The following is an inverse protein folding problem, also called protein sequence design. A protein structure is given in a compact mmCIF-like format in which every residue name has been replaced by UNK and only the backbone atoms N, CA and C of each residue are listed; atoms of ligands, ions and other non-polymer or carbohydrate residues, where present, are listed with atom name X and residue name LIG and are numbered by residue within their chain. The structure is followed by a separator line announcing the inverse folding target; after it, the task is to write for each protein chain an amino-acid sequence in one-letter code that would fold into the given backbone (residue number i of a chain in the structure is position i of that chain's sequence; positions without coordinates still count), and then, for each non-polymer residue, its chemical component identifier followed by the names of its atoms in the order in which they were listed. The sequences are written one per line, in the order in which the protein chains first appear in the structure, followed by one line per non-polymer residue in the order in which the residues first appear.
data_IF_823861718592
#
_entry.id   IF_823861718592
#
_cell.length_a   1.000
_cell.length_b   1.000
_cell.length_c   1.000
_cell.angle_alpha   90.00
_cell.angle_beta   90.00
_cell.angle_gamma   90.00
#
_symmetry.space_group_name_H-M   'P 1'
#
loop_
_entity.id
_entity.type
_entity.pdbx_description
1 polymer ?
#
# COMPACT_ATOMS: atom_id res chain seq x y z
N UNK A 1 2.35 9.61 -24.41
CA UNK A 1 3.18 9.73 -22.77
C UNK A 1 2.71 8.25 -22.22
N UNK A 2 3.84 7.62 -21.76
CA UNK A 2 4.15 6.57 -20.86
C UNK A 2 3.71 6.41 -19.51
N UNK A 3 2.11 5.96 -19.35
CA UNK A 3 1.16 6.59 -18.02
C UNK A 3 2.78 5.84 -16.92
N UNK A 4 2.98 6.52 -15.75
CA UNK A 4 3.64 6.51 -14.95
C UNK A 4 2.83 6.46 -13.17
N UNK A 5 2.80 4.54 -13.12
CA UNK A 5 2.56 4.58 -11.70
C UNK A 5 3.45 4.65 -10.67
N UNK A 6 3.45 4.91 -9.56
CA UNK A 6 3.97 4.95 -8.23
C UNK A 6 5.04 4.27 -8.17
N UNK A 7 4.90 2.80 -8.56
CA UNK A 7 5.99 1.46 -8.62
C UNK A 7 6.99 1.65 -9.59
N UNK A 8 6.49 2.32 -10.98
CA UNK A 8 7.58 2.51 -11.96
C UNK A 8 8.24 4.01 -11.30
N UNK A 9 7.47 4.70 -10.60
CA UNK A 9 8.56 6.01 -9.87
C UNK A 9 9.79 5.18 -8.84
N UNK A 10 9.71 4.49 -8.51
CA UNK A 10 10.49 3.53 -7.45
C UNK A 10 11.69 2.83 -8.44
N UNK A 11 10.75 2.17 -9.28
CA UNK A 11 11.76 0.90 -10.04
C UNK A 11 12.73 2.04 -10.77
N UNK A 12 12.42 3.15 -11.31
CA UNK A 12 13.24 4.35 -12.05
C UNK A 12 14.05 5.26 -11.32
N UNK A 13 14.09 5.18 -10.05
CA UNK A 13 14.45 6.10 -8.61
C UNK A 13 15.90 4.67 -8.89
N UNK A 14 15.29 3.27 -8.24
CA UNK A 14 16.21 2.51 -7.98
C UNK A 14 17.62 2.44 -9.31
N UNK A 15 16.79 2.21 -10.62
CA UNK A 15 17.62 2.41 -11.33
C UNK A 15 18.79 3.83 -11.67
N UNK A 16 18.11 4.95 -10.97
CA UNK A 16 18.93 6.05 -10.71
C UNK A 16 20.15 6.06 -10.14
N UNK A 17 19.87 5.59 -9.04
CA UNK A 17 20.56 5.81 -8.03
C UNK A 17 21.08 3.99 -7.20
N UNK A 18 21.83 3.76 -7.70
CA UNK A 18 22.32 1.91 -7.35
C UNK A 18 23.39 2.36 -6.48
N UNK A 19 23.77 3.17 -5.62
CA UNK A 19 24.88 3.21 -4.60
C UNK A 19 24.56 4.23 -3.37
N UNK A 20 23.17 4.78 -3.53
CA UNK A 20 22.96 5.71 -2.35
C UNK A 20 22.56 5.31 -0.62
N UNK A 21 23.21 6.00 0.29
CA UNK A 21 23.97 5.24 1.03
C UNK A 21 22.68 5.33 2.40
N UNK A 22 21.94 6.34 2.08
CA UNK A 22 20.92 6.49 3.21
C UNK A 22 19.43 5.87 3.40
N UNK A 23 19.34 5.23 2.37
CA UNK A 23 18.22 4.03 1.99
C UNK A 23 18.50 3.57 0.45
N UNK A 24 19.13 2.54 0.97
CA UNK A 24 19.42 1.20 -0.33
C UNK A 24 17.92 1.45 -1.42
N UNK A 25 17.54 1.88 -1.97
CA UNK A 25 16.74 2.33 -2.88
C UNK A 25 16.60 0.60 -4.03
N UNK A 26 17.75 -0.11 -4.51
CA UNK A 26 17.87 -0.89 -5.08
C UNK A 26 17.22 -2.31 -4.12
N UNK A 27 17.68 -2.03 -2.64
CA UNK A 27 17.47 -3.04 -1.46
C UNK A 27 15.83 -3.00 -1.08
N UNK A 28 15.43 -1.60 -1.35
CA UNK A 28 13.89 -1.08 -1.12
C UNK A 28 12.86 -1.85 -2.28
N UNK A 29 13.33 -1.83 -3.35
CA UNK A 29 12.42 -2.42 -4.48
C UNK A 29 12.42 -4.25 -4.74
N UNK A 30 13.52 -4.77 -4.38
CA UNK A 30 13.92 -6.15 -4.46
C UNK A 30 12.85 -6.17 -2.80
N UNK A 31 12.95 -5.73 -2.15
CA UNK A 31 11.71 -6.10 -0.39
C UNK A 31 9.92 -6.04 -1.24
N UNK A 32 9.81 -4.45 -2.28
CA UNK A 32 8.44 -4.44 -2.45
C UNK A 32 8.47 -5.61 -3.12
N UNK A 33 9.00 -6.33 -4.69
CA UNK A 33 8.41 -7.15 -5.46
C UNK A 33 8.50 -8.38 -4.21
N UNK A 34 9.35 -9.05 -3.54
CA UNK A 34 9.18 -9.78 -2.27
C UNK A 34 7.62 -10.26 -1.70
N UNK A 35 7.52 -8.76 -1.42
CA UNK A 35 5.80 -8.81 -0.78
C UNK A 35 4.74 -8.57 -2.07
N UNK A 36 5.35 -8.48 -2.83
CA UNK A 36 4.41 -8.32 -3.96
C UNK A 36 4.06 -9.98 -4.63
N UNK A 37 4.96 -10.43 -4.29
CA UNK A 37 5.23 -12.22 -5.04
C UNK A 37 4.41 -12.66 -4.07
N UNK A 38 4.58 -12.46 -2.63
CA UNK A 38 3.50 -13.25 -1.61
C UNK A 38 2.07 -12.74 -1.36
N UNK A 39 1.99 -11.10 -1.73
CA UNK A 39 0.33 -10.69 -2.06
C UNK A 39 -0.15 -11.35 -2.75
N UNK A 40 0.05 -11.18 -3.65
CA UNK A 40 -0.02 -12.08 -5.29
C UNK A 40 -0.46 -13.65 -4.45
N UNK A 41 0.29 -13.96 -4.18
CA UNK A 41 0.16 -15.86 -4.11
C UNK A 41 -0.83 -15.99 -3.01
N UNK A 42 -0.88 -15.10 -1.69
CA UNK A 42 -1.77 -15.55 -1.20
C UNK A 42 -3.21 -15.19 -1.46
N UNK A 43 -3.28 -14.06 -2.31
CA UNK A 43 -4.66 -13.26 -2.52
C UNK A 43 -5.22 -13.94 -3.92
N UNK A 44 -4.40 -14.16 -4.79
CA UNK A 44 -4.52 -14.60 -6.11
C UNK A 44 -4.50 -16.39 -5.83
N UNK A 45 -3.68 -16.74 -5.62
CA UNK A 45 -3.52 -18.55 -5.70
C UNK A 45 -4.39 -19.38 -4.54
N UNK A 46 -4.32 -18.49 -3.30
CA UNK A 46 -4.85 -19.08 -2.38
C UNK A 46 -6.27 -18.79 -2.37
N UNK A 47 -6.53 -17.58 -2.18
CA UNK A 47 -8.02 -16.85 -1.83
C UNK A 47 -9.04 -16.55 -3.27
N UNK A 48 -7.97 -16.82 -4.37
CA UNK A 48 -8.81 -16.43 -5.78
C UNK A 48 -9.58 -15.17 -5.84
N UNK A 49 -8.98 -14.35 -5.92
CA UNK A 49 -8.91 -13.10 -5.12
C UNK A 49 -8.37 -12.20 -6.75
N UNK A 50 -8.76 -12.09 -8.13
CA UNK A 50 -8.74 -11.52 -8.84
C UNK A 50 -7.55 -9.99 -9.02
N UNK A 51 -6.77 -10.41 -9.39
CA UNK A 51 -5.91 -8.72 -9.47
C UNK A 51 -7.03 -7.26 -9.95
N UNK A 52 -6.84 -6.13 -9.48
CA UNK A 52 -7.65 -4.90 -9.60
C UNK A 52 -8.68 -5.05 -8.61
N UNK A 53 -8.74 -5.69 -7.77
CA UNK A 53 -9.71 -5.87 -6.95
C UNK A 53 -9.26 -4.99 -5.49
N UNK A 54 -10.41 -4.33 -4.91
CA UNK A 54 -10.17 -3.28 -3.52
C UNK A 54 -9.47 -4.43 -2.47
N UNK A 55 -8.50 -3.71 -1.92
CA UNK A 55 -7.82 -4.99 -0.55
C UNK A 55 -7.62 -3.76 0.18
N UNK A 56 -8.26 -3.87 1.57
CA UNK A 56 -8.65 -2.87 2.53
C UNK A 56 -6.97 -3.12 3.64
N UNK A 57 -6.31 -2.23 4.13
CA UNK A 57 -5.23 -2.50 4.89
C UNK A 57 -5.08 -1.77 6.36
N UNK A 58 -5.22 -1.76 7.04
CA UNK A 58 -4.99 -1.55 8.55
C UNK A 58 -3.95 -1.80 8.93
N UNK A 59 -2.76 -0.43 9.28
CA UNK A 59 -1.56 -0.37 9.97
C UNK A 59 -1.48 0.80 10.56
N UNK A 60 -0.88 0.97 11.35
CA UNK A 60 -0.28 2.24 12.00
C UNK A 60 0.76 3.00 11.13
N UNK A 61 1.23 2.33 10.21
CA UNK A 61 2.02 3.06 8.99
C UNK A 61 2.87 3.80 9.20
N UNK A 62 3.88 3.50 10.59
CA UNK A 62 4.74 4.27 10.82
C UNK A 62 6.29 2.81 10.66
N UNK A 63 6.34 1.88 10.09
CA UNK A 63 7.39 1.11 10.23
C UNK A 63 7.83 0.66 8.81
N UNK A 64 9.00 0.09 8.71
CA UNK A 64 9.32 0.24 7.14
C UNK A 64 8.64 -1.31 6.43
N UNK A 65 8.47 -2.17 7.29
CA UNK A 65 7.07 -3.30 7.02
C UNK A 65 5.63 -2.99 6.57
N UNK A 66 5.37 -1.80 7.15
CA UNK A 66 4.13 -1.52 7.01
C UNK A 66 4.19 -0.72 5.68
N UNK A 67 5.03 0.00 5.02
CA UNK A 67 5.27 0.52 3.62
C UNK A 67 5.55 -0.72 3.01
N UNK A 68 6.11 -1.63 3.12
CA UNK A 68 6.63 -2.75 2.42
C UNK A 68 5.14 -3.62 1.90
N UNK A 69 4.14 -3.59 2.92
CA UNK A 69 2.80 -4.48 2.61
C UNK A 69 1.94 -3.34 1.63
N UNK A 70 1.88 -1.62 1.81
CA UNK A 70 1.23 -1.08 0.93
C UNK A 70 1.72 -1.20 -0.31
N UNK A 71 2.93 -1.01 -0.65
CA UNK A 71 3.87 -0.88 -1.97
C UNK A 71 3.54 -2.61 -2.37
N UNK A 72 3.62 -3.68 -1.83
CA UNK A 72 3.46 -5.01 -2.25
C UNK A 72 2.14 -5.25 -3.03
N UNK A 73 1.34 -4.86 -1.93
CA UNK A 73 -0.36 -4.83 -2.56
C UNK A 73 -0.03 -4.25 -4.19
N UNK A 74 0.13 -2.73 -3.81
CA UNK A 74 0.45 -1.96 -5.37
C UNK A 74 1.02 -2.75 -6.07
N UNK A 75 1.96 -3.30 -6.07
CA UNK A 75 3.34 -3.98 -6.89
C UNK A 75 2.19 -5.03 -7.79
N UNK A 76 1.42 -5.74 -6.97
CA UNK A 76 0.72 -6.76 -7.12
C UNK A 76 -0.22 -7.14 -7.85
N UNK A 77 -0.66 -5.53 -7.98
CA UNK A 77 -1.84 -5.19 -9.16
C UNK A 77 -3.44 -5.11 -8.85
N UNK A 78 -3.11 -5.19 -7.26
CA UNK A 78 -4.21 -4.41 -6.48
C UNK A 78 -4.45 -3.20 -6.25
N UNK A 79 -5.76 -2.99 -5.75
CA UNK A 79 -6.24 -1.45 -5.64
C UNK A 79 -6.22 -1.42 -4.15
N UNK A 80 -5.04 -0.42 -3.47
CA UNK A 80 -5.02 -0.44 -2.15
C UNK A 80 -5.71 0.38 -1.44
N UNK A 81 -6.90 -0.01 -0.14
CA UNK A 81 -7.51 0.96 0.37
C UNK A 81 -6.68 1.20 1.82
N UNK A 82 -6.65 2.35 2.08
CA UNK A 82 -5.69 2.51 3.69
C UNK A 82 -6.67 3.12 4.57
N UNK A 83 -6.96 2.37 5.76
CA UNK A 83 -7.71 2.00 6.48
C UNK A 83 -6.78 2.51 8.25
N UNK A 84 -7.41 3.88 8.70
CA UNK A 84 -6.91 3.69 10.16
C UNK A 84 -7.55 3.77 11.11
N UNK A 85 -7.46 2.76 11.89
CA UNK A 85 -7.93 2.69 13.34
C UNK A 85 -7.45 2.37 14.74
N UNK A 86 -7.79 2.79 15.67
CA UNK A 86 -7.35 2.70 16.30
C UNK A 86 -7.36 1.33 17.39
N UNK A 87 -6.72 0.11 18.10
CA UNK A 87 -6.85 -0.93 18.11
C UNK A 87 -7.95 -1.53 18.56
N UNK A 88 -9.25 -0.92 19.60
CA UNK A 88 -10.08 -1.29 20.01
C UNK A 88 -11.41 -0.51 19.12
N UNK A 89 -11.11 0.09 17.85
CA UNK A 89 -11.96 0.45 17.14
C UNK A 89 -13.84 -0.24 16.80
N UNK A 90 -14.53 -0.19 17.41
CA UNK A 90 -15.79 -1.11 17.00
C UNK A 90 -16.19 -1.01 15.54
N UNK A 91 -16.39 -2.14 15.26
CA UNK A 91 -16.75 -2.34 13.76
C UNK A 91 -17.83 -1.47 13.18
N UNK A 92 -18.73 -1.05 13.71
CA UNK A 92 -19.17 0.44 13.20
C UNK A 92 -18.35 1.67 12.18
N UNK A 93 -17.34 1.60 12.78
CA UNK A 93 -16.63 2.87 12.37
C UNK A 93 -16.15 2.73 11.10
N UNK A 94 -16.16 1.41 10.53
CA UNK A 94 -15.61 0.90 9.28
C UNK A 94 -16.66 0.09 8.22
N UNK A 95 -17.87 -0.15 9.16
CA UNK A 95 -18.92 -0.82 7.97
C UNK A 95 -19.28 -0.04 7.30
N UNK A 96 -19.64 1.11 7.04
CA UNK A 96 -19.71 2.34 5.83
C UNK A 96 -18.29 2.46 5.05
N UNK A 97 -17.14 2.17 5.65
CA UNK A 97 -16.43 2.63 4.35
C UNK A 97 -15.87 1.21 3.93
N UNK A 98 -16.48 0.03 4.51
CA UNK A 98 -16.16 -1.56 3.52
C UNK A 98 -17.30 -1.39 2.67
N UNK A 99 -18.82 -1.16 3.21
CA UNK A 99 -19.99 -1.38 2.13
C UNK A 99 -19.53 -0.21 0.98
N UNK A 100 -18.93 0.75 1.12
CA UNK A 100 -18.55 1.58 -0.26
C UNK A 100 -17.43 1.54 -0.83
N UNK A 101 -16.37 1.07 -0.56
CA UNK A 101 -15.02 0.82 -0.65
C UNK A 101 -15.34 -1.14 -1.44
N UNK A 102 -16.14 -1.67 -1.06
CA UNK A 102 -16.33 -3.41 -1.24
C UNK A 102 -14.79 -4.26 -1.34
N UNK A 103 -14.44 -4.00 -0.32
CA UNK A 103 -12.62 -5.04 -0.30
C UNK A 103 -13.22 -6.20 -0.28
N UNK A 104 -12.05 -6.95 -1.39
CA UNK A 104 -11.86 -7.89 -0.76
C UNK A 104 -11.32 -9.54 -0.35
N UNK A 105 -10.64 -8.32 0.52
CA UNK A 105 -9.81 -8.97 1.92
C UNK A 105 -9.57 -8.15 2.66
N UNK A 106 -9.56 -8.22 3.99
CA UNK A 106 -8.91 -7.26 4.93
C UNK A 106 -7.27 -7.78 5.46
N UNK A 107 -6.58 -6.88 5.27
CA UNK A 107 -5.05 -7.25 5.41
C UNK A 107 -5.00 -6.49 7.01
N UNK A 108 -4.67 -6.60 7.96
CA UNK A 108 -4.53 -5.83 9.41
C UNK A 108 -2.87 -6.10 10.35
N UNK A 109 -2.63 -5.29 11.09
CA UNK A 109 -1.14 -5.58 11.52
C UNK A 109 -2.21 -6.71 13.13
N UNK A 110 -1.22 -7.32 13.71
CA UNK A 110 -1.29 -8.13 14.69
C UNK A 110 -2.09 -7.35 15.92
N UNK A 111 -1.46 -6.34 16.30
CA UNK A 111 -2.20 -5.45 17.27
C UNK A 111 -3.77 -5.49 17.27
N UNK A 112 -4.44 -5.50 16.09
CA UNK A 112 -5.82 -5.31 15.76
C UNK A 112 -6.67 -6.77 15.90
N UNK A 113 -5.69 -7.47 15.98
CA UNK A 113 -6.53 -9.14 16.01
C UNK A 113 -7.84 -9.68 16.10
N UNK A 114 -7.32 -8.91 18.01
CA UNK A 114 -9.08 -8.95 18.54
C UNK A 114 -9.83 -8.25 18.40
N UNK A 115 -9.63 -7.09 17.46
CA UNK A 115 -10.67 -5.90 17.05
C UNK A 115 -12.07 -6.95 16.57
N UNK A 116 -12.86 -5.63 16.80
CA UNK A 116 -13.89 -6.03 16.39
C UNK A 116 -14.25 -5.73 14.90
N UNK A 117 -13.31 -4.78 14.04
CA UNK A 117 -13.39 -4.59 13.18
C UNK A 117 -12.90 -5.66 12.20
N UNK A 118 -11.75 -6.46 12.86
CA UNK A 118 -11.61 -7.84 12.04
C UNK A 118 -12.33 -9.27 12.05
N UNK A 119 -12.62 -9.07 13.51
CA UNK A 119 -14.09 -10.20 14.00
C UNK A 119 -15.19 -10.53 12.90
N UNK A 120 -15.75 -9.05 13.06
CA UNK A 120 -17.11 -8.71 11.91
C UNK A 120 -16.70 -8.32 10.98
N UNK A 121 -15.27 -8.50 9.93
CA UNK A 121 -15.44 -8.17 8.45
C UNK A 121 -15.91 -9.13 7.65
N UNK A 122 -16.70 -8.25 6.98
CA UNK A 122 -17.65 -9.75 5.61
C UNK A 122 -16.62 -10.36 4.74
N UNK A 123 -15.40 -10.47 4.95
CA UNK A 123 -14.71 -11.01 4.06
C UNK A 123 -13.48 -11.36 4.85
N UNK A 124 -12.42 -12.42 3.89
CA UNK A 124 -11.32 -12.92 4.34
C UNK A 124 -10.41 -11.58 5.08
N UNK A 125 -9.71 -11.87 6.01
CA UNK A 125 -8.79 -11.28 6.82
C UNK A 125 -7.30 -11.72 7.16
N UNK A 126 -6.45 -11.07 6.49
CA UNK A 126 -4.91 -11.76 6.59
C UNK A 126 -4.05 -11.11 7.61
N UNK A 127 -3.17 -11.29 8.29
CA UNK A 127 -2.47 -10.85 9.21
C UNK A 127 -1.36 -10.67 8.42
N UNK A 128 -0.47 -9.09 8.30
CA UNK A 128 0.52 -8.58 7.91
C UNK A 128 1.25 -8.95 9.07
N UNK A 129 2.31 -10.27 8.09
CA UNK A 129 3.36 -10.60 8.43
C UNK A 129 4.55 -9.77 8.91
N UNK A 130 5.49 -10.13 9.72
CA UNK A 130 6.72 -9.78 10.44
C UNK A 130 7.59 -9.83 8.78
N UNK A 131 8.51 -8.78 8.04
CA UNK A 131 9.38 -9.01 7.40
C UNK A 131 10.22 -10.86 6.69
N UNK A 132 10.60 -10.83 8.35
CA UNK A 132 11.26 -12.14 8.74
C UNK A 132 10.47 -13.57 8.04
N UNK A 133 9.15 -13.23 8.32
CA UNK A 133 7.79 -14.45 7.90
C UNK A 133 7.56 -14.56 6.78
N UNK A 134 8.13 -13.29 5.53
CA UNK A 134 7.63 -13.44 4.04
C UNK A 134 8.80 -14.36 3.62
N UNK A 135 8.39 -15.21 2.66
CA UNK A 135 9.88 -15.88 1.99
C UNK A 135 10.13 -15.22 1.21
N UNK A 136 11.37 -15.39 1.22
CA UNK A 136 11.76 -14.98 -0.29
C UNK A 136 11.41 -15.32 -1.80
N UNK A 137 11.61 -15.08 -2.76
CA UNK A 137 10.33 -15.22 -4.35
C UNK A 137 10.92 -16.32 -5.24
N UNK A 138 12.08 -16.84 -4.59
CA UNK A 138 11.91 -18.38 -5.07
C UNK A 138 10.98 -19.27 -5.18
N UNK A 139 9.90 -18.82 -4.11
CA UNK A 139 8.43 -20.05 -3.90
C UNK A 139 7.82 -19.59 -5.03
N UNK A 140 7.88 -17.99 -5.17
CA UNK A 140 6.12 -17.45 -5.87
C UNK A 140 6.72 -16.66 -6.72
N UNK A 141 6.17 -16.59 -8.40
CA UNK A 141 6.78 -15.65 -9.09
C UNK A 141 6.12 -14.30 -9.03
N UNK A 142 7.13 -13.63 -9.19
CA UNK A 142 6.79 -12.15 -9.13
C UNK A 142 5.75 -11.78 -10.41
N UNK A 143 4.10 -11.13 -9.88
CA UNK A 143 3.06 -10.67 -11.16
C UNK A 143 3.61 -10.18 -12.10
N UNK A 144 2.78 -10.80 -13.43
CA UNK A 144 2.96 -9.16 -14.42
C UNK A 144 1.93 -7.63 -13.82
N UNK A 145 2.42 -6.92 -13.72
CA UNK A 145 1.80 -5.60 -13.44
C UNK A 145 0.33 -5.21 -14.37
N UNK A 146 -0.84 -5.18 -14.04
CA UNK A 146 -1.96 -5.27 -14.85
C UNK A 146 -1.63 -4.02 -15.95
N UNK A 147 -2.50 -3.82 -17.14
CA UNK A 147 -2.36 -2.62 -17.77
C UNK A 147 -3.15 -1.52 -17.23
N UNK A 148 -3.32 -0.79 -16.93
CA UNK A 148 -3.97 0.38 -16.17
C UNK A 148 -4.36 1.81 -17.02
N UNK A 149 -4.50 2.85 -16.97
CA UNK A 149 -5.21 3.83 -17.62
C UNK A 149 -4.67 4.98 -16.64
N UNK A 150 -5.16 6.22 -17.05
CA UNK A 150 -4.69 7.39 -15.88
C UNK A 150 -5.90 7.53 -14.91
N UNK A 151 -6.75 7.46 -15.50
CA UNK A 151 -8.44 7.32 -14.58
C UNK A 151 -8.51 6.74 -13.93
N UNK A 152 -7.77 5.37 -13.87
CA UNK A 152 -8.17 3.95 -13.15
C UNK A 152 -7.79 4.19 -11.80
N UNK A 153 -8.52 3.80 -10.86
CA UNK A 153 -8.55 3.67 -9.08
C UNK A 153 -7.24 3.24 -8.73
N UNK A 154 -6.31 3.74 -8.01
CA UNK A 154 -4.67 2.90 -7.94
C UNK A 154 -5.00 3.01 -6.49
N UNK A 155 -5.50 3.70 -5.56
CA UNK A 155 -5.83 3.85 -4.20
C UNK A 155 -7.11 4.69 -3.44
N UNK A 156 -7.48 4.29 -2.65
CA UNK A 156 -8.42 4.89 -1.97
C UNK A 156 -8.45 4.63 -0.50
N UNK A 157 -7.84 6.05 -0.03
CA UNK A 157 -8.25 6.74 1.44
C UNK A 157 -9.14 6.94 1.81
N UNK A 158 -9.15 7.36 2.89
CA UNK A 158 -10.56 7.97 4.00
C UNK A 158 -10.02 8.96 4.61
N UNK A 159 -11.24 10.16 5.00
CA UNK A 159 -11.57 11.13 5.42
C UNK A 159 -11.66 10.63 7.43
N UNK A 160 -10.95 11.37 7.67
CA UNK A 160 -11.36 11.75 9.69
C UNK A 160 -12.72 11.92 9.91
N UNK A 161 -13.29 12.29 8.96
CA UNK A 161 -15.30 12.27 9.27
C UNK A 161 -15.35 13.95 9.97
N UNK A 162 -14.44 14.64 10.22
CA UNK A 162 -14.81 15.72 11.61
C UNK A 162 -15.92 16.77 11.20
N UNK A 163 -16.20 16.24 10.14
CA UNK A 163 -17.60 17.78 9.53
C UNK A 163 -19.13 16.79 9.13
N UNK A 164 -19.08 15.62 9.37
CA UNK A 164 -20.69 14.84 8.99
C UNK A 164 -20.30 13.77 9.86
N UNK A 165 -19.46 13.49 10.58
CA UNK A 165 -19.63 12.15 11.54
C UNK A 165 -18.72 10.90 11.12
N UNK A 166 -19.40 10.69 9.45
CA UNK A 166 -18.67 9.35 9.08
C UNK A 166 -17.28 9.80 8.49
N UNK A 167 -16.86 8.73 8.32
CA UNK A 167 -15.18 8.62 7.65
C UNK A 167 -16.15 8.70 6.00
N UNK A 168 -15.44 9.23 4.96
CA UNK A 168 -15.85 9.20 3.30
C UNK A 168 -14.43 8.53 3.02
N UNK A 169 -14.92 7.64 1.71
CA UNK A 169 -13.59 7.09 0.81
C UNK A 169 -13.36 8.32 -0.20
N UNK A 170 -11.94 8.09 -0.71
CA UNK A 170 -11.47 9.24 -1.34
C UNK A 170 -10.90 8.43 -2.35
N UNK A 171 -11.55 8.09 -3.27
CA UNK A 171 -10.78 7.40 -4.52
C UNK A 171 -9.31 8.25 -5.35
N UNK A 172 -8.26 7.57 -5.18
CA UNK A 172 -6.97 8.33 -5.87
C UNK A 172 -7.02 7.44 -7.32
N UNK A 173 -6.82 7.82 -7.98
CA UNK A 173 -6.44 8.01 -9.71
C UNK A 173 -5.05 7.80 -9.92
N UNK A 174 -4.82 6.54 -10.79
CA UNK A 174 -2.96 6.83 -11.02
C UNK A 174 -2.42 8.13 -11.66
N UNK A 175 -3.19 8.62 -12.46
CA UNK A 175 -3.08 10.62 -12.85
C UNK A 175 -2.61 11.41 -11.27
N UNK A 176 -3.76 11.28 -10.28
CA UNK A 176 -3.36 11.81 -9.22
C UNK A 176 -2.18 11.50 -8.67
N UNK A 177 -2.24 9.68 -7.92
CA UNK A 177 -1.03 9.62 -7.81
C UNK A 177 0.55 9.94 -8.43
N UNK A 178 0.36 9.81 -9.76
CA UNK A 178 1.71 10.77 -10.74
C UNK A 178 1.91 12.22 -10.12
N UNK A 179 1.03 13.27 -10.36
CA UNK A 179 0.86 14.03 -9.83
C UNK A 179 1.38 14.48 -8.18
N UNK A 180 0.87 13.78 -7.76
CA UNK A 180 1.27 13.79 -5.91
C UNK A 180 3.12 13.71 -5.78
N UNK A 181 3.64 12.50 -6.68
CA UNK A 181 4.50 12.03 -6.80
C UNK A 181 5.82 12.97 -7.21
N UNK A 182 5.20 13.93 -8.58
CA UNK A 182 5.89 14.52 -9.44
C UNK A 182 5.66 15.79 -8.27
N UNK A 183 4.68 16.46 -7.16
CA UNK A 183 4.62 17.33 -6.75
C UNK A 183 5.61 16.70 -5.66
N UNK A 184 5.81 16.15 -4.53
CA UNK A 184 6.55 16.24 -3.90
C UNK A 184 7.88 15.73 -4.23
N UNK A 185 8.29 15.44 -5.51
CA UNK A 185 9.51 15.49 -5.88
C UNK A 185 10.30 17.30 -6.18
N UNK A 186 9.58 17.55 -6.49
CA UNK A 186 9.96 19.40 -6.01
C UNK A 186 9.51 20.06 -4.69
N UNK A 187 9.09 19.28 -3.83
CA UNK A 187 9.41 19.64 -2.35
C UNK A 187 10.80 18.83 -1.75
N UNK A 188 10.93 17.80 -2.13
CA UNK A 188 11.87 17.04 -1.83
C UNK A 188 13.47 16.83 -2.44
N UNK A 189 13.28 18.10 -2.84
CA UNK A 189 14.62 18.75 -3.22
C UNK A 189 16.02 19.24 -2.21
N UNK A 190 16.95 18.08 -2.09
CA UNK A 190 17.87 18.21 -1.25
C UNK A 190 18.29 19.57 -1.56
N UNK A 191 18.89 20.29 -0.29
CA UNK A 191 19.45 21.74 -0.37
C UNK A 191 20.61 22.33 -0.80
N UNK A 192 21.56 20.68 -1.41
CA UNK A 192 22.46 21.07 -2.33
C UNK A 192 22.68 19.64 -2.71
N UNK A 193 23.65 19.45 -4.00
CA UNK A 193 23.64 18.52 -4.66
C UNK A 193 24.34 17.13 -3.95
N UNK A 194 25.11 17.68 -2.72
CA UNK A 194 26.18 16.46 -2.06
C UNK A 194 25.46 16.39 -0.62
N UNK A 195 24.11 16.87 -0.40
CA UNK A 195 23.06 16.92 0.73
C UNK A 195 22.43 15.77 0.61
N UNK A 196 21.94 14.91 1.64
CA UNK A 196 20.49 14.38 1.64
C UNK A 196 19.45 14.95 2.99
N UNK A 197 18.87 15.72 2.68
CA UNK A 197 17.85 15.93 3.59
C UNK A 197 16.84 15.26 4.12
N UNK A 198 16.89 14.57 5.45
CA UNK A 198 15.99 13.67 5.82
C UNK A 198 14.97 14.35 6.32
N UNK A 199 13.55 13.78 6.11
CA UNK A 199 12.55 14.21 6.28
C UNK A 199 11.94 13.20 7.39
N UNK A 200 12.22 13.26 8.85
CA UNK A 200 11.52 13.02 10.00
C UNK A 200 10.22 13.23 9.82
N UNK A 201 9.63 11.76 10.31
CA UNK A 201 8.08 11.79 10.95
C UNK A 201 8.62 12.54 12.44
N UNK A 202 7.85 13.55 12.97
CA UNK A 202 7.79 13.45 14.74
C UNK A 202 6.32 12.81 14.80
#
# INVERSE_FOLDING_TARGET
MNLRNHVSSVEESAARHPSRVAFKIPQYLLDIERFAAYWYYVLNDVAKIPQRSVIAICSRGYRYVDVLHVYGIFRAGYITQLIGLFPDAPYDLIRGVFESAKPRAFIFESLYKTSEAVRNAPMPCYEALPSADIAYSNEYPLPQFPLVKAEDIAIIAQTSGTSSGTSKIVPGSYRWLDAMCRKSSLLNTPSGPDKQDIFMWR
#
